data_IF_575550143336
#
_entry.id   IF_575550143336
#
_cell.length_a   1.000
_cell.length_b   1.000
_cell.length_c   1.000
_cell.angle_alpha   90.00
_cell.angle_beta   90.00
_cell.angle_gamma   90.00
#
_symmetry.space_group_name_H-M   'P 1'
#
loop_
_entity.id
_entity.type
_entity.pdbx_description
1 polymer ?
#
# COMPACT_ATOMS: atom_id res chain seq x y z
N UNK A 1 -66.81 21.50 27.88
CA UNK A 1 -66.22 21.11 26.03
C UNK A 1 -65.00 21.93 25.91
N UNK A 2 -63.91 21.77 26.21
CA UNK A 2 -62.88 20.16 25.55
C UNK A 2 -62.19 20.68 24.52
N UNK A 3 -60.59 20.66 24.78
CA UNK A 3 -60.00 20.81 23.79
C UNK A 3 -58.47 20.48 24.40
N UNK A 4 -57.92 19.12 23.54
CA UNK A 4 -57.08 18.25 24.30
C UNK A 4 -55.86 19.39 23.79
N UNK A 5 -54.66 19.12 24.63
CA UNK A 5 -53.52 19.38 24.02
C UNK A 5 -52.77 18.36 23.20
N UNK A 6 -52.52 18.34 22.29
CA UNK A 6 -51.46 17.80 21.25
C UNK A 6 -50.40 17.83 21.40
N UNK A 7 -49.40 16.97 22.04
CA UNK A 7 -47.66 17.31 22.14
C UNK A 7 -47.46 17.02 20.83
N UNK A 8 -47.00 17.01 20.00
CA UNK A 8 -46.26 17.08 18.54
C UNK A 8 -44.46 16.56 18.92
N UNK A 9 -44.33 15.86 19.00
CA UNK A 9 -42.63 15.24 19.15
C UNK A 9 -42.33 15.16 18.06
N UNK A 10 -41.23 15.95 17.24
CA UNK A 10 -40.53 16.11 16.03
C UNK A 10 -39.36 15.30 16.38
N UNK A 11 -39.06 14.33 16.07
CA UNK A 11 -37.79 13.46 15.44
C UNK A 11 -36.54 14.69 15.54
N UNK A 12 -35.94 14.75 15.33
CA UNK A 12 -34.37 15.18 15.10
C UNK A 12 -34.01 14.27 13.69
N UNK A 13 -34.78 14.86 12.48
CA UNK A 13 -34.12 14.36 11.45
C UNK A 13 -32.01 14.64 11.07
N UNK A 14 -31.12 13.72 11.41
CA UNK A 14 -29.83 13.73 11.33
C UNK A 14 -29.53 13.65 10.38
N UNK A 15 -30.08 14.20 8.94
CA UNK A 15 -29.72 14.36 7.66
C UNK A 15 -28.48 14.94 7.52
N UNK A 16 -27.39 14.34 8.00
CA UNK A 16 -25.96 15.17 7.31
C UNK A 16 -25.24 13.50 7.16
N UNK A 17 -24.94 13.59 5.86
CA UNK A 17 -24.23 12.39 5.08
C UNK A 17 -22.86 12.21 5.85
N UNK A 18 -22.84 12.05 6.98
CA UNK A 18 -21.51 11.37 7.36
C UNK A 18 -20.93 10.84 5.86
N UNK A 19 -19.92 11.26 5.43
CA UNK A 19 -19.01 10.76 3.98
C UNK A 19 -18.73 8.92 4.95
N UNK A 20 -19.00 8.35 4.63
CA UNK A 20 -18.75 6.48 5.02
C UNK A 20 -17.03 6.86 5.07
N UNK A 21 -16.61 6.84 6.94
CA UNK A 21 -15.17 6.65 6.80
C UNK A 21 -14.64 5.26 6.31
N UNK A 22 -13.96 5.22 4.92
CA UNK A 22 -13.88 4.02 4.53
C UNK A 22 -13.30 3.33 5.71
N UNK A 23 -13.59 2.30 6.24
CA UNK A 23 -13.18 0.98 7.27
C UNK A 23 -12.17 0.67 6.72
N UNK A 24 -10.76 0.47 7.61
CA UNK A 24 -9.58 0.03 7.38
C UNK A 24 -9.90 -1.44 7.20
N UNK A 25 -9.54 -1.75 6.10
CA UNK A 25 -10.08 -3.24 5.75
C UNK A 25 -8.90 -4.19 6.87
N UNK A 26 -9.50 -5.35 7.37
CA UNK A 26 -8.78 -6.13 8.12
C UNK A 26 -8.48 -7.52 7.68
N UNK A 27 -8.13 -8.43 7.33
CA UNK A 27 -8.07 -9.46 6.15
C UNK A 27 -8.44 -10.41 7.84
N UNK A 28 -9.24 -11.49 7.56
CA UNK A 28 -9.44 -12.65 8.45
C UNK A 28 -8.26 -13.70 7.94
N UNK A 29 -7.76 -14.12 9.34
CA UNK A 29 -6.57 -14.79 9.28
C UNK A 29 -6.60 -16.15 8.36
N UNK A 30 -7.53 -16.32 7.93
CA UNK A 30 -7.06 -17.48 6.50
C UNK A 30 -7.68 -17.04 5.40
N UNK A 31 -7.27 -15.78 5.00
CA UNK A 31 -7.60 -14.92 3.50
C UNK A 31 -6.84 -15.72 2.60
N UNK A 32 -7.79 -16.09 1.57
CA UNK A 32 -7.04 -16.78 0.41
C UNK A 32 -6.53 -15.52 -0.42
N UNK A 33 -5.70 -16.08 -1.46
CA UNK A 33 -4.43 -14.84 -1.81
C UNK A 33 -4.04 -15.37 -3.02
N UNK A 34 -3.42 -14.54 -3.97
CA UNK A 34 -2.86 -14.52 -5.30
C UNK A 34 -1.79 -13.47 -5.01
N UNK A 35 -0.30 -14.01 -5.39
CA UNK A 35 1.21 -13.18 -5.35
C UNK A 35 1.42 -13.14 -6.63
N UNK A 36 1.53 -11.99 -7.55
CA UNK A 36 1.57 -11.71 -9.01
C UNK A 36 2.08 -11.08 -9.39
N UNK A 37 3.32 -10.43 -9.26
CA UNK A 37 4.30 -9.23 -9.60
C UNK A 37 4.83 -9.41 -11.14
N UNK A 38 4.65 -10.60 -11.64
CA UNK A 38 5.21 -10.24 -13.15
C UNK A 38 4.46 -11.51 -14.13
N UNK A 39 4.07 -11.75 -15.66
CA UNK A 39 3.43 -12.05 -16.37
C UNK A 39 2.14 -10.99 -16.58
N UNK A 40 2.51 -10.34 -17.67
CA UNK A 40 0.98 -9.96 -18.24
C UNK A 40 0.05 -10.69 -19.17
N UNK A 41 -1.58 -10.64 -18.98
CA UNK A 41 -2.19 -9.97 -17.96
C UNK A 41 -2.05 -10.75 -16.78
N UNK A 42 -2.41 -10.24 -15.72
CA UNK A 42 -2.78 -10.61 -14.05
C UNK A 42 -3.69 -11.98 -14.42
N UNK A 43 -3.48 -13.29 -13.95
CA UNK A 43 -4.54 -13.85 -13.64
C UNK A 43 -5.51 -14.09 -12.38
N UNK A 44 -6.72 -13.53 -12.91
CA UNK A 44 -8.02 -13.01 -12.53
C UNK A 44 -8.77 -14.06 -12.44
N UNK A 45 -8.11 -15.13 -12.49
CA UNK A 45 -9.54 -16.52 -13.19
C UNK A 45 -9.62 -17.51 -11.61
N UNK A 46 -8.15 -17.06 -10.41
CA UNK A 46 -8.25 -18.19 -9.43
C UNK A 46 -9.45 -17.59 -8.46
N UNK A 47 -10.16 -18.46 -8.05
CA UNK A 47 -11.47 -18.24 -6.82
C UNK A 47 -10.59 -17.89 -5.84
N UNK A 48 -10.13 -16.49 -5.45
CA UNK A 48 -9.08 -16.18 -4.18
C UNK A 48 -9.79 -14.83 -3.58
N UNK A 49 -9.59 -14.46 -2.03
CA UNK A 49 -9.92 -13.25 -2.03
C UNK A 49 -9.62 -11.93 -1.60
N UNK A 50 -8.16 -12.30 -2.26
CA UNK A 50 -6.81 -10.87 -1.95
C UNK A 50 -6.29 -11.72 -3.20
N UNK A 51 -5.64 -10.80 -4.07
CA UNK A 51 -4.74 -10.21 -4.91
C UNK A 51 -3.65 -9.60 -4.23
N UNK A 52 -2.30 -9.92 -4.38
CA UNK A 52 -1.53 -8.59 -4.39
C UNK A 52 -0.66 -8.78 -5.81
N UNK A 53 -0.23 -7.70 -6.08
CA UNK A 53 0.15 -7.16 -7.60
C UNK A 53 0.90 -5.99 -7.47
N UNK A 54 1.94 -6.02 -8.49
CA UNK A 54 2.40 -4.58 -8.75
C UNK A 54 2.06 -3.17 -8.85
N UNK A 55 2.51 -2.35 -7.97
CA UNK A 55 2.16 -0.89 -7.99
C UNK A 55 2.30 -0.39 -9.40
N UNK A 56 3.63 -0.49 -10.61
CA UNK A 56 3.62 0.11 -11.41
C UNK A 56 2.71 -0.39 -12.65
N UNK A 57 3.45 -1.80 -12.63
CA UNK A 57 3.35 -2.29 -14.20
C UNK A 57 1.22 -3.32 -13.62
N UNK A 58 0.71 -2.63 -13.02
CA UNK A 58 -0.66 -3.13 -12.88
C UNK A 58 -1.34 -1.93 -12.98
N UNK A 59 -2.61 -2.34 -14.01
CA UNK A 59 -3.22 -0.91 -14.80
C UNK A 59 -4.45 -1.06 -14.10
N UNK A 60 -5.11 -0.07 -13.41
CA UNK A 60 -6.07 0.44 -12.55
C UNK A 60 -7.65 -0.34 -13.04
N UNK A 61 -7.40 -0.47 -13.94
CA UNK A 61 -8.95 -1.65 -14.72
C UNK A 61 -9.00 -2.66 -13.97
N UNK A 62 -7.77 -3.43 -13.72
CA UNK A 62 -7.12 -4.79 -13.04
C UNK A 62 -7.95 -4.39 -11.88
N UNK A 63 -7.81 -3.52 -11.11
CA UNK A 63 -7.90 -3.31 -9.49
C UNK A 63 -9.80 -3.41 -9.84
N UNK A 64 -9.94 -2.59 -10.23
CA UNK A 64 -11.61 -2.28 -10.46
C UNK A 64 -12.49 -3.50 -10.65
N UNK A 65 -11.91 -3.98 -11.70
CA UNK A 65 -12.08 -5.63 -12.32
C UNK A 65 -12.43 -6.51 -10.64
N UNK A 66 -10.68 -6.61 -10.09
CA UNK A 66 -11.16 -7.85 -8.64
C UNK A 66 -12.02 -6.81 -7.67
N UNK A 67 -12.07 -5.83 -7.80
CA UNK A 67 -13.45 -5.42 -6.66
C UNK A 67 -14.67 -5.83 -7.39
N UNK A 68 -14.98 -5.28 -8.63
CA UNK A 68 -16.39 -5.85 -9.17
C UNK A 68 -16.71 -7.43 -8.80
N UNK A 69 -15.71 -8.62 -8.51
CA UNK A 69 -15.52 -9.49 -8.34
C UNK A 69 -15.77 -9.29 -6.46
N UNK A 70 -15.89 -8.71 -5.51
CA UNK A 70 -15.75 -8.62 -4.53
C UNK A 70 -14.08 -9.11 -3.53
N UNK A 71 -13.03 -9.10 -4.35
CA UNK A 71 -11.94 -9.52 -4.02
C UNK A 71 -11.37 -8.05 -3.68
N UNK A 72 -9.99 -7.95 -2.86
CA UNK A 72 -9.44 -7.30 -2.15
C UNK A 72 -8.05 -7.00 -3.10
N UNK A 73 -7.41 -5.71 -3.14
CA UNK A 73 -6.16 -5.41 -4.01
C UNK A 73 -4.88 -5.05 -2.99
N UNK A 74 -4.25 -5.77 -2.81
CA UNK A 74 -2.76 -5.27 -2.26
C UNK A 74 -1.64 -4.89 -2.99
N UNK A 75 -1.15 -3.52 -2.92
CA UNK A 75 -0.14 -2.67 -3.36
C UNK A 75 0.92 -3.18 -3.36
N UNK A 76 1.89 -4.20 -3.99
CA UNK A 76 3.00 -4.72 -3.60
C UNK A 76 4.04 -3.35 -4.34
N UNK A 77 5.11 -2.69 -3.64
CA UNK A 77 6.18 -1.94 -3.67
C UNK A 77 7.12 -1.89 -3.22
N UNK A 78 8.24 -2.30 -3.30
CA UNK A 78 9.74 -2.13 -2.78
C UNK A 78 10.12 -0.84 -2.12
N UNK A 79 10.19 -1.42 -0.97
CA UNK A 79 10.58 0.17 -0.11
C UNK A 79 12.05 0.27 0.43
N UNK A 80 12.75 -0.96 0.58
CA UNK A 80 13.97 -0.99 1.25
C UNK A 80 15.40 -1.57 -0.22
N UNK A 81 14.46 -1.23 -0.87
CA UNK A 81 15.81 -1.50 -2.30
C UNK A 81 15.17 -0.26 -3.31
N UNK A 82 16.25 0.07 -4.08
CA UNK A 82 15.80 0.56 -5.03
C UNK A 82 15.73 -0.11 -6.63
N UNK A 83 15.10 -0.09 -7.32
CA UNK A 83 14.81 -0.85 -8.74
C UNK A 83 15.17 0.24 -9.73
N UNK A 84 16.50 -0.13 -10.99
CA UNK A 84 16.64 0.65 -11.96
C UNK A 84 15.90 0.51 -12.99
N UNK A 85 14.57 -0.14 -13.26
CA UNK A 85 13.57 -0.33 -14.27
C UNK A 85 12.24 0.84 -13.72
N UNK A 86 12.17 1.20 -12.49
CA UNK A 86 10.68 1.96 -11.99
C UNK A 86 10.97 3.60 -12.76
N UNK A 87 9.63 3.69 -13.12
CA UNK A 87 9.42 5.49 -13.11
C UNK A 87 9.96 5.93 -12.78
N UNK A 88 10.34 5.85 -11.74
CA UNK A 88 10.66 7.12 -10.65
C UNK A 88 12.14 6.77 -10.17
N UNK A 89 12.92 5.89 -10.59
CA UNK A 89 14.38 5.23 -10.16
C UNK A 89 15.08 6.27 -10.50
N UNK A 90 15.29 7.48 -11.12
CA UNK A 90 16.20 8.91 -11.16
C UNK A 90 15.69 9.56 -9.97
N UNK A 91 14.38 9.37 -9.41
CA UNK A 91 14.65 10.69 -7.46
C UNK A 91 15.37 10.05 -7.01
N UNK A 92 16.22 9.19 -6.54
CA UNK A 92 17.12 7.95 -5.69
C UNK A 92 18.16 8.75 -6.24
N UNK A 93 18.85 9.94 -5.38
CA UNK A 93 20.28 10.07 -4.86
C UNK A 93 21.37 8.71 -5.33
N UNK A 94 22.50 8.78 -5.82
CA UNK A 94 23.12 7.94 -5.50
C UNK A 94 23.85 7.40 -3.97
N UNK A 95 23.71 8.75 -3.28
CA UNK A 95 23.83 8.44 -1.71
C UNK A 95 22.93 7.72 -0.68
N UNK A 96 22.12 7.73 -1.25
CA UNK A 96 20.86 6.28 -0.73
C UNK A 96 21.01 5.01 -0.93
N UNK A 97 21.55 4.62 -2.42
CA UNK A 97 21.69 3.34 -3.12
C UNK A 97 22.95 2.69 -2.36
N UNK A 98 22.90 1.74 -1.87
CA UNK A 98 23.83 0.59 -1.28
C UNK A 98 24.45 -0.11 -2.11
N UNK A 99 24.86 -1.84 -1.70
CA UNK A 99 24.90 -2.91 -2.50
C UNK A 99 23.55 -3.35 -3.39
N UNK A 100 24.32 -4.75 -4.32
CA UNK A 100 22.95 -5.55 -5.15
C UNK A 100 22.41 -6.06 -3.71
N UNK A 101 20.85 -6.23 -3.71
CA UNK A 101 20.06 -7.51 -2.97
C UNK A 101 20.36 -8.96 -3.36
N UNK A 102 20.89 -8.99 -4.41
CA UNK A 102 21.44 -10.30 -5.65
C UNK A 102 20.31 -10.54 -6.67
N UNK A 103 19.09 -9.47 -6.57
CA UNK A 103 18.71 -9.51 -8.27
C UNK A 103 19.06 -8.05 -8.36
N UNK A 104 18.95 -8.31 -10.23
CA UNK A 104 19.74 -7.81 -10.89
C UNK A 104 19.16 -6.39 -11.24
N UNK A 105 19.68 -5.10 -11.30
CA UNK A 105 19.18 -4.01 -10.90
C UNK A 105 18.80 -3.35 -9.84
N UNK A 106 19.08 -4.17 -9.06
CA UNK A 106 18.37 -3.61 -7.40
C UNK A 106 19.16 -3.66 -6.95
N UNK A 107 18.99 -2.74 -5.68
CA UNK A 107 20.15 -2.11 -4.47
C UNK A 107 19.25 -2.00 -3.33
N UNK A 108 19.85 -2.29 -2.31
CA UNK A 108 19.33 -1.59 -1.32
C UNK A 108 19.70 -0.43 -1.08
N UNK A 109 18.42 0.29 -0.05
CA UNK A 109 18.80 1.58 0.37
C UNK A 109 18.86 1.90 1.47
N UNK A 110 19.62 3.32 1.71
CA UNK A 110 19.53 3.82 3.46
C UNK A 110 18.52 4.78 4.17
N UNK A 111 17.81 3.47 4.70
CA UNK A 111 16.52 3.57 4.90
C UNK A 111 16.83 4.60 6.32
N UNK A 112 18.16 5.04 6.85
CA UNK A 112 18.12 6.56 7.91
C UNK A 112 17.84 7.48 7.53
N UNK A 113 17.86 7.72 5.90
CA UNK A 113 17.72 8.81 5.20
C UNK A 113 16.14 9.25 4.75
N UNK A 114 15.15 9.61 5.94
CA UNK A 114 14.00 9.48 5.85
C UNK A 114 13.71 10.96 5.19
N UNK A 115 14.48 11.84 5.22
CA UNK A 115 14.30 13.04 4.32
C UNK A 115 14.41 13.21 3.05
N UNK A 116 15.48 12.11 2.28
CA UNK A 116 14.99 11.63 0.76
C UNK A 116 14.02 10.76 0.71
N UNK A 117 13.95 10.04 1.47
CA UNK A 117 13.51 8.45 1.12
C UNK A 117 11.72 8.82 1.07
N UNK A 118 11.52 9.13 2.13
CA UNK A 118 10.41 9.67 2.70
C UNK A 118 8.88 10.17 1.79
N UNK A 119 9.55 11.19 0.78
CA UNK A 119 8.59 11.63 -0.02
C UNK A 119 8.50 10.91 -1.39
N UNK A 120 9.46 10.19 -1.30
CA UNK A 120 9.37 8.86 -3.07
C UNK A 120 8.68 7.90 -1.80
N UNK A 121 8.54 7.41 -0.91
CA UNK A 121 7.56 6.57 -0.46
C UNK A 121 6.37 6.64 -0.28
N UNK A 122 5.95 8.14 0.23
CA UNK A 122 4.34 8.71 0.33
C UNK A 122 4.10 9.01 -1.12
N UNK A 123 4.76 8.86 -1.95
CA UNK A 123 4.26 9.01 -3.49
C UNK A 123 4.09 7.83 -4.04
N UNK A 124 4.21 6.94 -3.96
CA UNK A 124 4.28 5.63 -4.02
C UNK A 124 3.00 5.13 -3.58
N UNK A 125 2.99 5.21 -1.86
CA UNK A 125 1.91 4.65 -1.43
C UNK A 125 0.21 5.52 -1.97
N UNK A 126 0.47 7.06 -1.87
CA UNK A 126 -0.85 7.98 -2.88
C UNK A 126 -0.81 7.58 -4.51
N UNK A 127 0.34 6.79 -4.92
CA UNK A 127 -0.59 6.21 -6.12
C UNK A 127 -1.20 4.79 -6.30
N UNK A 128 -0.42 3.94 -5.14
CA UNK A 128 -1.43 2.93 -5.10
C UNK A 128 -3.09 3.34 -4.46
N UNK A 129 -3.17 4.08 -3.62
CA UNK A 129 -4.22 4.81 -3.09
C UNK A 129 -5.13 5.52 -4.62
N UNK A 130 -4.17 5.92 -5.62
CA UNK A 130 -4.95 6.62 -6.25
C UNK A 130 -5.86 5.78 -7.54
N UNK A 131 -4.72 4.45 -7.62
CA UNK A 131 -5.01 3.75 -8.49
C UNK A 131 -6.70 2.32 -7.60
N UNK A 132 -6.39 2.79 -6.56
CA UNK A 132 -7.46 2.40 -6.08
C UNK A 132 -7.09 0.95 -4.94
N UNK A 133 -5.92 0.52 -4.93
CA UNK A 133 -5.53 -0.59 -4.00
C UNK A 133 -6.68 -0.46 -2.42
N UNK A 134 -6.78 -1.34 -1.72
CA UNK A 134 -7.24 -1.78 -0.44
C UNK A 134 -6.27 -1.15 0.39
N UNK A 135 -4.57 -1.16 0.27
CA UNK A 135 -3.59 -1.80 1.04
C UNK A 135 -2.17 -1.98 0.15
N UNK A 136 -1.24 -1.77 1.25
CA UNK A 136 0.07 -1.72 0.54
C UNK A 136 0.88 -2.86 1.52
N UNK A 137 1.91 -3.67 0.44
CA UNK A 137 2.66 -4.17 0.50
C UNK A 137 4.13 -3.66 0.55
N UNK A 138 4.80 -3.37 1.42
CA UNK A 138 6.38 -2.50 1.18
C UNK A 138 6.98 -3.83 1.36
N UNK A 139 7.67 -4.41 0.41
CA UNK A 139 9.16 -4.80 0.12
C UNK A 139 10.69 -4.72 0.74
N UNK A 140 11.16 -5.75 0.90
CA UNK A 140 12.63 -5.52 1.30
C UNK A 140 12.83 -5.15 2.87
N UNK A 141 11.58 -4.91 3.29
CA UNK A 141 11.88 -3.93 5.13
C UNK A 141 12.78 -5.05 6.24
N UNK A 142 13.50 -5.83 5.55
CA UNK A 142 14.41 -6.24 6.73
C UNK A 142 16.16 -6.32 5.86
N UNK A 143 16.28 -4.90 5.89
CA UNK A 143 17.78 -4.73 5.42
C UNK A 143 18.90 -5.11 6.78
N UNK A 144 18.11 -4.84 7.67
CA UNK A 144 19.20 -4.63 9.35
C UNK A 144 19.77 -5.98 9.21
N UNK A 145 19.25 -7.23 8.37
CA UNK A 145 19.59 -8.23 8.40
C UNK A 145 20.72 -9.02 7.33
N UNK A 146 20.76 -7.86 6.21
CA UNK A 146 21.40 -7.80 4.84
C UNK A 146 22.89 -7.23 4.46
N UNK A 147 23.64 -7.62 3.47
CA UNK A 147 24.91 -6.83 3.45
C UNK A 147 24.33 -5.83 2.62
N UNK A 148 23.96 -4.32 2.93
CA UNK A 148 23.24 -3.42 2.01
C UNK A 148 24.20 -2.62 1.68
N UNK A 149 25.64 -2.63 2.45
CA UNK A 149 26.62 -1.37 1.90
C UNK A 149 26.26 -0.18 3.04
N UNK A 150 25.56 -0.26 3.82
CA UNK A 150 25.21 0.49 5.14
C UNK A 150 25.01 0.12 6.38
N UNK A 151 25.49 0.41 7.22
CA UNK A 151 25.58 -0.11 9.27
C UNK A 151 23.94 0.34 9.42
N UNK A 152 22.74 -0.57 8.59
CA UNK A 152 21.60 -0.46 9.25
C UNK A 152 21.44 -1.31 10.86
N UNK A 153 20.94 -0.99 11.57
CA UNK A 153 20.09 -1.65 12.82
C UNK A 153 18.76 -2.32 12.64
N UNK A 154 18.18 -2.77 13.65
CA UNK A 154 16.70 -3.04 13.77
C UNK A 154 16.29 -1.59 14.02
N UNK A 155 16.96 -1.32 14.99
CA UNK A 155 16.20 0.04 15.41
C UNK A 155 15.95 1.31 14.16
N UNK A 156 17.56 0.97 13.07
CA UNK A 156 16.61 1.97 11.90
C UNK A 156 15.33 0.96 11.38
N UNK A 157 15.09 0.07 10.88
CA UNK A 157 14.57 -0.63 10.28
C UNK A 157 13.38 -0.27 11.36
N UNK A 158 12.89 -0.34 12.62
CA UNK A 158 11.69 -0.55 13.10
C UNK A 158 11.08 0.91 12.98
N UNK A 159 11.80 2.14 13.06
CA UNK A 159 11.58 3.85 12.37
C UNK A 159 11.08 3.43 11.21
N UNK A 160 11.75 3.21 10.16
CA UNK A 160 11.23 3.16 8.94
C UNK A 160 9.82 1.73 8.90
N UNK A 161 9.49 1.04 9.18
CA UNK A 161 8.14 0.51 9.36
C UNK A 161 7.98 1.61 10.04
N UNK A 162 7.56 1.68 10.86
CA UNK A 162 6.24 2.55 11.70
C UNK A 162 6.24 4.15 10.86
N UNK A 163 7.28 4.20 9.81
CA UNK A 163 7.01 5.64 8.87
C UNK A 163 6.21 5.08 7.89
N UNK A 164 6.13 3.95 7.47
CA UNK A 164 5.72 3.73 6.38
C UNK A 164 3.99 2.83 6.71
N UNK A 165 3.64 3.02 7.60
CA UNK A 165 2.89 2.63 8.71
C UNK A 165 1.33 3.59 9.12
#
# INVERSE_FOLDING_TARGET
MGVAALVTTTVFDRRAGAADAATIWRPALRTTWQWQLTGSPIDTSLNVQMYDVDLFDTDPIVISTLHSQGRKAICYMSAGTWEDWRPDANQFPASVKGQGNGWEGEKWLDIRNLDVLGPIMEARMDLCKAKGFDGVEPDNVDGYANTTGFPLSNVDQMKFNTFLA
#
